data_IF_089333896251
#
_entry.id   IF_089333896251
#
_cell.length_a   1.000
_cell.length_b   1.000
_cell.length_c   1.000
_cell.angle_alpha   90.00
_cell.angle_beta   90.00
_cell.angle_gamma   90.00
#
_symmetry.space_group_name_H-M   'P 1'
#
loop_
_entity.id
_entity.type
_entity.pdbx_description
1 polymer ?
#
# COMPACT_ATOMS: atom_id res chain seq x y z
N UNK A 1 29.19 -0.07 -10.67
CA UNK A 1 28.90 -1.26 -9.77
C UNK A 1 29.17 -2.55 -9.29
N UNK A 2 29.83 -3.02 -8.49
CA UNK A 2 30.10 -5.05 -8.59
C UNK A 2 28.40 -5.55 -8.23
N UNK A 3 27.82 -6.90 -9.01
CA UNK A 3 26.91 -6.89 -8.53
C UNK A 3 26.51 -6.56 -7.02
N UNK A 4 27.27 -7.10 -6.41
CA UNK A 4 26.48 -6.78 -4.66
C UNK A 4 26.24 -5.69 -4.09
N UNK A 5 26.90 -4.48 -4.87
CA UNK A 5 26.47 -3.32 -4.55
C UNK A 5 25.52 -2.83 -5.05
N UNK A 6 24.87 -3.23 -6.12
CA UNK A 6 23.55 -3.26 -6.73
C UNK A 6 22.32 -3.51 -5.97
N UNK A 7 23.00 -4.53 -5.53
CA UNK A 7 21.70 -5.51 -4.46
C UNK A 7 21.55 -4.56 -3.47
N UNK A 8 22.60 -3.90 -2.43
CA UNK A 8 23.12 -3.28 -1.40
C UNK A 8 22.32 -1.94 -1.74
N UNK A 9 22.24 -0.93 -2.77
CA UNK A 9 21.79 0.56 -3.14
C UNK A 9 19.98 -0.10 -3.31
N UNK A 10 20.02 -1.64 -3.96
CA UNK A 10 18.40 -1.73 -4.00
C UNK A 10 17.40 -1.87 -2.75
N UNK A 11 18.39 -2.64 -1.46
CA UNK A 11 17.66 -2.78 -0.40
C UNK A 11 17.34 -1.54 0.35
N UNK A 12 18.61 -0.76 0.06
CA UNK A 12 18.52 0.36 0.71
C UNK A 12 17.28 1.51 0.38
N UNK A 13 16.91 1.82 -1.20
CA UNK A 13 16.17 2.28 -1.77
C UNK A 13 14.64 1.60 -1.52
N UNK A 14 14.58 0.43 -1.43
CA UNK A 14 13.41 -0.11 -0.92
C UNK A 14 12.88 0.15 0.80
N UNK A 15 13.86 0.37 1.64
CA UNK A 15 13.79 0.91 2.84
C UNK A 15 13.62 2.60 2.76
N UNK A 16 14.11 3.07 2.05
CA UNK A 16 13.94 4.73 1.66
C UNK A 16 12.43 4.64 1.60
N UNK A 17 11.92 3.93 0.61
CA UNK A 17 10.50 3.85 -0.04
C UNK A 17 9.44 3.51 0.81
N UNK A 18 9.89 2.85 1.91
CA UNK A 18 9.15 2.20 2.98
C UNK A 18 9.06 3.16 4.28
N UNK A 19 10.21 4.15 4.95
CA UNK A 19 10.03 5.30 5.14
C UNK A 19 9.38 6.34 5.11
N UNK A 20 9.08 6.53 3.75
CA UNK A 20 8.46 7.77 3.42
C UNK A 20 6.80 7.29 3.20
N UNK A 21 7.20 6.54 2.66
CA UNK A 21 5.56 5.32 2.66
C UNK A 21 4.64 5.60 4.23
N UNK A 22 5.19 5.00 5.45
CA UNK A 22 5.16 5.17 6.50
C UNK A 22 4.91 6.65 7.54
N UNK A 23 5.95 7.59 6.36
CA UNK A 23 5.74 9.08 6.91
C UNK A 23 4.39 9.68 6.61
N UNK A 24 4.41 9.55 5.26
CA UNK A 24 3.04 9.94 4.49
C UNK A 24 1.60 9.09 5.24
N UNK A 25 1.44 8.08 5.16
CA UNK A 25 0.59 7.58 6.17
C UNK A 25 0.31 8.69 7.31
N UNK A 26 1.82 8.66 7.96
CA UNK A 26 1.09 9.21 9.62
C UNK A 26 0.82 10.70 9.24
N UNK A 27 1.22 11.02 8.36
CA UNK A 27 0.26 12.67 8.29
C UNK A 27 -0.66 12.59 7.52
N UNK A 28 -1.22 11.83 6.67
CA UNK A 28 -2.33 11.67 6.51
C UNK A 28 -3.15 11.42 7.42
N UNK A 29 -2.60 10.62 8.74
CA UNK A 29 -3.67 10.12 9.93
C UNK A 29 -3.52 11.16 11.00
N UNK A 30 -2.38 12.04 11.11
CA UNK A 30 -2.71 13.43 11.74
C UNK A 30 -3.43 14.53 11.04
N UNK A 31 -3.05 14.22 9.89
CA UNK A 31 -4.34 15.80 9.69
C UNK A 31 -3.69 16.51 8.82
N UNK A 32 -2.09 16.34 8.86
CA UNK A 32 -0.97 17.46 8.47
C UNK A 32 -0.58 17.00 7.05
N UNK A 33 -1.25 16.22 6.25
CA UNK A 33 -1.89 16.43 4.47
C UNK A 33 -3.19 15.89 4.71
N UNK A 34 -4.25 16.48 3.77
CA UNK A 34 -5.28 16.33 3.57
C UNK A 34 -5.54 14.82 2.59
N UNK A 35 -6.17 14.02 3.10
CA UNK A 35 -6.90 13.20 2.50
C UNK A 35 -7.52 12.48 1.12
N UNK A 36 -7.82 14.21 0.65
CA UNK A 36 -7.69 14.46 -0.89
C UNK A 36 -6.33 14.54 -1.59
N UNK A 37 -5.14 13.87 -0.92
CA UNK A 37 -3.78 13.96 -1.82
C UNK A 37 -3.85 12.61 -1.69
N UNK A 38 -4.56 11.65 -1.22
CA UNK A 38 -4.58 10.29 -1.87
C UNK A 38 -4.89 9.95 -2.86
N UNK A 39 -3.93 9.59 -4.04
CA UNK A 39 -3.88 9.15 -5.41
C UNK A 39 -4.48 7.64 -5.40
N UNK A 40 -6.09 7.79 -5.94
CA UNK A 40 -6.63 6.36 -6.27
C UNK A 40 -5.89 5.69 -7.63
N UNK A 41 -6.60 4.65 -8.45
CA UNK A 41 -6.44 4.14 -9.19
C UNK A 41 -5.92 4.61 -10.53
N UNK A 42 -7.24 6.05 -10.98
CA UNK A 42 -6.64 6.46 -11.82
C UNK A 42 -5.63 7.49 -11.71
N UNK A 43 -5.55 8.21 -10.57
CA UNK A 43 -3.74 8.90 -10.39
C UNK A 43 -2.92 8.02 -10.65
N UNK A 44 -2.69 6.91 -10.51
CA UNK A 44 -1.16 5.80 -10.47
C UNK A 44 -1.73 5.90 -12.04
N UNK A 45 -2.59 5.41 -13.12
CA UNK A 45 -2.43 4.59 -14.33
C UNK A 45 -2.04 6.38 -14.86
N UNK A 46 -2.38 7.60 -14.32
CA UNK A 46 -1.45 8.75 -15.34
C UNK A 46 -0.34 9.20 -15.05
N UNK A 47 0.21 9.02 -13.44
CA UNK A 47 1.67 8.89 -12.89
C UNK A 47 2.61 8.10 -13.63
N UNK A 48 1.86 7.01 -13.89
CA UNK A 48 2.12 5.56 -14.85
C UNK A 48 2.95 5.92 -16.25
N UNK A 49 1.69 6.82 -16.77
CA UNK A 49 1.38 7.11 -18.82
C UNK A 49 2.85 8.27 -18.60
N UNK A 50 2.74 9.26 -17.54
CA UNK A 50 3.56 10.46 -17.65
C UNK A 50 5.06 9.89 -17.58
N UNK A 51 5.52 9.16 -16.25
CA UNK A 51 6.71 8.69 -15.95
C UNK A 51 7.15 7.59 -17.32
N UNK A 52 6.29 7.05 -17.69
CA UNK A 52 6.85 5.75 -18.99
C UNK A 52 7.22 6.89 -19.88
N UNK A 53 6.30 8.08 -20.61
CA UNK A 53 6.96 8.65 -21.71
C UNK A 53 8.44 9.54 -21.22
N UNK A 54 8.75 9.53 -19.72
CA UNK A 54 10.37 10.00 -19.44
C UNK A 54 11.52 9.20 -19.63
N UNK A 55 11.01 7.91 -19.61
CA UNK A 55 11.69 6.55 -19.82
C UNK A 55 11.91 5.62 -19.25
N UNK A 56 12.61 4.41 -19.81
CA UNK A 56 12.57 3.13 -19.04
C UNK A 56 13.05 3.22 -17.90
N UNK A 57 14.20 4.18 -17.52
CA UNK A 57 14.67 4.18 -16.18
C UNK A 57 13.51 4.67 -14.73
N UNK A 58 12.97 5.64 -15.30
CA UNK A 58 12.02 6.60 -14.68
C UNK A 58 10.86 5.28 -14.46
N UNK A 59 10.55 4.75 -15.13
CA UNK A 59 9.29 3.97 -15.37
C UNK A 59 9.44 2.61 -14.51
N UNK A 60 10.35 1.75 -14.67
CA UNK A 60 11.17 0.83 -13.64
C UNK A 60 11.37 1.37 -12.23
N UNK A 61 11.77 2.87 -11.79
CA UNK A 61 12.00 3.35 -10.74
C UNK A 61 10.38 3.27 -10.49
N UNK A 62 9.33 3.99 -10.84
CA UNK A 62 7.87 4.04 -10.68
C UNK A 62 7.15 2.78 -10.09
N UNK A 63 7.62 1.35 -11.15
CA UNK A 63 7.18 0.03 -10.57
C UNK A 63 7.52 -0.44 -9.11
N UNK A 64 9.09 0.37 -8.88
CA UNK A 64 9.46 -0.50 -7.55
C UNK A 64 9.25 0.42 -6.83
N UNK A 65 8.86 1.90 -6.74
CA UNK A 65 8.10 2.55 -5.55
C UNK A 65 6.58 1.87 -5.10
N UNK A 66 5.90 1.82 -6.49
CA UNK A 66 4.93 1.59 -6.28
C UNK A 66 4.71 -0.44 -5.53
N UNK A 67 5.55 -1.04 -6.16
CA UNK A 67 5.77 -2.55 -5.98
C UNK A 67 6.05 -2.35 -4.05
N UNK A 68 6.85 -1.55 -3.58
CA UNK A 68 7.18 -1.71 -2.33
C UNK A 68 5.58 -1.05 -1.51
N UNK A 69 5.36 -0.09 -1.99
CA UNK A 69 4.25 0.36 -1.28
C UNK A 69 2.78 -0.29 -1.14
N UNK A 70 2.80 -1.32 -2.44
CA UNK A 70 1.49 -2.35 -1.94
C UNK A 70 2.70 -3.58 -1.26
N UNK A 71 3.62 -3.68 -0.89
CA UNK A 71 4.24 -4.68 -0.40
C UNK A 71 4.27 -4.10 0.80
N UNK A 72 4.51 -3.12 0.76
CA UNK A 72 3.66 -2.83 2.97
C UNK A 72 2.74 -2.66 3.04
N UNK A 73 1.81 -2.21 2.17
CA UNK A 73 0.60 -2.39 2.30
C UNK A 73 0.19 -3.44 2.61
N UNK A 74 0.67 -4.90 2.03
CA UNK A 74 0.03 -6.21 2.33
C UNK A 74 0.48 -6.86 3.21
N UNK A 75 1.64 -5.71 4.29
CA UNK A 75 1.67 -6.67 5.51
C UNK A 75 1.51 -5.57 6.46
N UNK A 76 0.37 -4.66 6.32
CA UNK A 76 -0.49 -4.18 7.29
C UNK A 76 -1.83 -5.35 7.77
N UNK A 77 -1.92 -5.48 9.15
CA UNK A 77 -2.67 -5.93 9.97
C UNK A 77 -4.62 -5.97 9.71
N UNK A 78 -5.01 -6.11 8.30
CA UNK A 78 -5.97 -6.06 7.61
C UNK A 78 -6.18 -7.20 7.38
N UNK A 79 -7.63 -8.14 7.67
CA UNK A 79 -8.18 -9.28 7.45
C UNK A 79 -7.39 -9.94 6.04
N UNK A 80 -8.47 -8.98 5.24
CA UNK A 80 -8.10 -9.43 3.28
C UNK A 80 -6.51 -9.30 2.80
N UNK A 81 -5.61 -9.12 3.54
CA UNK A 81 -4.41 -8.45 3.16
C UNK A 81 -3.90 -10.01 4.40
N UNK A 82 -2.54 -10.14 3.37
CA UNK A 82 -1.61 -11.21 4.28
C UNK A 82 -1.20 -10.75 5.35
N UNK A 83 -0.52 -9.72 5.52
CA UNK A 83 -0.34 -10.11 7.00
C UNK A 83 -1.74 -9.64 8.39
N UNK A 84 -2.71 -9.63 7.48
CA UNK A 84 -3.85 -9.99 8.84
C UNK A 84 -4.05 -11.80 8.77
N UNK A 85 -3.38 -12.27 7.37
CA UNK A 85 -3.64 -13.62 8.25
C UNK A 85 -2.42 -14.20 9.12
N UNK A 86 -0.67 -13.31 8.80
CA UNK A 86 0.03 -13.48 9.57
C UNK A 86 -0.48 -12.75 11.58
N UNK A 87 -0.96 -11.87 11.59
CA UNK A 87 -1.98 -11.56 12.76
C UNK A 87 -2.70 -12.78 13.44
N UNK A 88 -3.61 -13.44 12.55
CA UNK A 88 -4.42 -14.84 12.70
C UNK A 88 -4.10 -15.80 13.37
N UNK A 89 -2.36 -16.15 12.59
CA UNK A 89 -1.74 -17.01 13.05
C UNK A 89 -1.07 -16.52 14.34
N UNK A 90 -0.69 -15.68 14.56
CA UNK A 90 -0.29 -14.94 15.95
C UNK A 90 -1.25 -15.27 16.84
N UNK A 91 -2.26 -14.81 16.45
CA UNK A 91 -3.21 -15.25 17.49
C UNK A 91 -3.54 -16.45 17.95
N UNK A 92 -3.75 -17.23 17.30
CA UNK A 92 -3.51 -18.72 16.94
C UNK A 92 -2.69 -19.63 18.18
N UNK A 93 -1.55 -18.93 17.79
CA UNK A 93 -0.37 -19.25 18.03
C UNK A 93 -0.36 -19.06 19.96
N UNK A 94 -1.00 -18.09 20.18
CA UNK A 94 -1.22 -17.52 21.30
C UNK A 94 -2.53 -18.09 22.38
N UNK A 95 -3.34 -18.54 21.65
CA UNK A 95 -4.14 -18.70 22.28
C UNK A 95 -4.55 -20.75 22.12
N UNK A 96 -4.05 -21.36 21.56
CA UNK A 96 -3.51 -22.53 21.60
C UNK A 96 -4.80 -23.29 20.17
N UNK A 97 -5.88 -22.49 19.78
CA UNK A 97 -7.34 -22.55 19.00
C UNK A 97 -7.39 -22.19 18.03
N UNK A 98 -7.74 -21.94 16.77
CA UNK A 98 -7.73 -21.41 15.74
C UNK A 98 -9.00 -20.96 15.91
N UNK A 99 -8.86 -19.33 15.18
CA UNK A 99 -10.42 -18.36 15.38
C UNK A 99 -11.54 -19.74 14.68
N UNK A 100 -12.36 -18.65 15.25
CA UNK A 100 -13.88 -19.47 14.82
C UNK A 100 -14.30 -18.77 13.35
N UNK A 101 -14.52 -19.78 12.77
CA UNK A 101 -14.58 -19.55 11.09
C UNK A 101 -15.73 -18.09 10.98
N UNK A 102 -16.76 -18.31 11.70
CA UNK A 102 -17.67 -16.88 11.71
C UNK A 102 -17.16 -15.41 11.77
N UNK A 103 -16.19 -15.39 13.01
CA UNK A 103 -15.09 -14.42 13.35
C UNK A 103 -13.86 -14.04 12.13
N UNK A 104 -13.76 -15.11 11.72
CA UNK A 104 -12.34 -14.73 10.34
C UNK A 104 -13.32 -14.38 8.91
N UNK A 105 -14.71 -14.86 8.70
CA UNK A 105 -15.10 -14.46 8.08
C UNK A 105 -16.03 -12.90 8.24
N UNK A 106 -16.46 -12.73 9.24
CA UNK A 106 -16.52 -11.41 9.36
C UNK A 106 -15.76 -10.14 9.48
N UNK A 107 -14.36 -10.35 10.49
CA UNK A 107 -13.71 -9.67 9.92
C UNK A 107 -12.80 -9.59 8.14
N UNK A 108 -13.17 -10.40 7.46
CA UNK A 108 -12.94 -10.72 5.84
C UNK A 108 -13.42 -9.71 5.56
N UNK A 109 -14.67 -9.69 5.41
CA UNK A 109 -15.73 -9.27 5.03
C UNK A 109 -15.95 -7.41 5.66
N UNK A 110 -15.39 -7.30 6.72
CA UNK A 110 -15.21 -5.86 7.33
C UNK A 110 -13.75 -5.22 6.28
N UNK A 111 -12.99 -6.12 6.04
CA UNK A 111 -11.44 -6.17 5.62
C UNK A 111 -11.89 -5.13 4.41
N UNK A 112 -12.72 -6.40 3.55
CA UNK A 112 -12.95 -6.06 2.28
C UNK A 112 -14.13 -4.34 2.14
N UNK A 113 -14.87 -4.69 2.55
CA UNK A 113 -15.80 -3.46 2.88
C UNK A 113 -15.09 -2.19 2.64
N UNK A 114 -13.62 -1.88 3.69
CA UNK A 114 -12.79 -1.06 3.63
C UNK A 114 -12.33 -0.54 2.83
N UNK A 115 -11.46 -1.49 2.06
CA UNK A 115 -10.53 -1.53 0.93
C UNK A 115 -11.53 -0.79 0.02
N UNK A 116 -12.81 -1.70 -0.64
CA UNK A 116 -13.47 -0.84 -1.43
C UNK A 116 -14.04 0.59 -1.28
N UNK A 117 -14.63 0.68 -0.03
CA UNK A 117 -14.52 2.49 0.44
C UNK A 117 -13.69 3.13 0.39
N UNK A 118 -12.48 2.57 0.55
CA UNK A 118 -10.73 3.90 0.04
C UNK A 118 -10.91 3.65 -1.11
N UNK A 119 -10.46 2.40 -1.98
CA UNK A 119 -10.89 2.93 -3.60
C UNK A 119 -11.75 3.83 -4.08
N UNK A 120 -13.19 3.42 -3.59
CA UNK A 120 -14.26 4.62 -3.91
C UNK A 120 -13.86 5.79 -3.46
N UNK A 121 -13.27 6.07 -2.28
CA UNK A 121 -13.04 7.43 -1.82
C UNK A 121 -11.87 7.88 -2.90
N UNK A 122 -10.51 7.47 -2.81
CA UNK A 122 -9.64 7.64 -4.09
C UNK A 122 -9.78 8.24 -5.07
N UNK A 123 -10.99 7.35 -5.74
CA UNK A 123 -11.01 7.24 -7.08
C UNK A 123 -11.96 8.25 -7.18
N UNK A 124 -12.83 8.94 -6.25
CA UNK A 124 -13.55 10.23 -6.35
C UNK A 124 -12.87 11.83 -6.23
N UNK A 125 -11.52 11.38 -5.19
CA UNK A 125 -10.93 12.47 -5.52
C UNK A 125 -9.77 12.75 -6.89
N UNK A 126 -9.14 11.77 -7.00
CA UNK A 126 -9.01 11.45 -8.32
C UNK A 126 -9.60 12.33 -9.26
N UNK A 127 -10.67 11.97 -9.78
CA UNK A 127 -12.07 12.89 -10.19
C UNK A 127 -12.07 14.33 -10.23
N UNK A 128 -12.26 14.42 -9.00
CA UNK A 128 -12.32 15.89 -8.41
C UNK A 128 -11.59 16.87 -8.97
N UNK A 129 -9.85 16.31 -8.63
CA UNK A 129 -8.83 16.48 -9.00
C UNK A 129 -8.98 17.15 -10.71
N UNK A 130 -9.47 15.90 -11.40
CA UNK A 130 -9.28 16.24 -13.02
C UNK A 130 -10.27 16.96 -13.49
N UNK A 131 -11.30 17.41 -12.38
CA UNK A 131 -12.25 17.81 -13.30
C UNK A 131 -12.12 19.95 -12.69
N UNK A 132 -11.60 19.62 -11.32
CA UNK A 132 -10.86 21.23 -10.77
C UNK A 132 -9.71 21.79 -11.78
#
# INVERSE_FOLDING_TARGET
PAPWTALGLGAARVGDVIVQSLNGLRHILTGAIGAENLQGPIGIAQVSGETASQGLGSFITLIAVISTAIGLLNLFPIPVLDGGHVVAFVVEAVRGRPPSERALQFAMSIGLGLILLLMVFATYNDIMRMVS
#
